data_IF_098652599127
#
_entry.id   IF_098652599127
#
_cell.length_a   1.000
_cell.length_b   1.000
_cell.length_c   1.000
_cell.angle_alpha   90.00
_cell.angle_beta   90.00
_cell.angle_gamma   90.00
#
_symmetry.space_group_name_H-M   'P 1'
#
loop_
_entity.id
_entity.type
_entity.pdbx_description
1 polymer ?
#
# COMPACT_ATOMS: atom_id res chain seq x y z
N UNK A 1 -5.37 -17.98 -30.05
CA UNK A 1 -5.45 -16.64 -29.37
C UNK A 1 -4.10 -16.96 -28.55
N UNK A 2 -3.03 -17.10 -28.62
CA UNK A 2 -1.94 -17.17 -27.89
C UNK A 2 -1.73 -16.03 -26.52
N UNK A 3 -1.08 -16.82 -25.72
CA UNK A 3 -1.12 -15.76 -24.58
C UNK A 3 0.13 -14.88 -24.88
N UNK A 4 -0.03 -13.13 -24.26
CA UNK A 4 0.68 -12.34 -24.86
C UNK A 4 2.00 -12.47 -24.08
N UNK A 5 2.97 -11.95 -24.14
CA UNK A 5 4.24 -11.72 -22.93
C UNK A 5 3.93 -10.68 -21.97
N UNK A 6 2.42 -10.18 -21.44
CA UNK A 6 2.27 -9.70 -20.55
C UNK A 6 1.66 -9.92 -19.89
N UNK A 7 0.41 -11.13 -20.14
CA UNK A 7 -0.39 -11.99 -19.41
C UNK A 7 0.84 -13.10 -18.49
N UNK A 8 1.85 -13.94 -19.82
CA UNK A 8 3.06 -14.25 -19.03
C UNK A 8 3.77 -13.87 -17.66
N UNK A 9 4.02 -12.39 -17.95
CA UNK A 9 4.14 -11.59 -16.83
C UNK A 9 3.37 -11.33 -15.67
N UNK A 10 2.34 -11.17 -15.98
CA UNK A 10 1.18 -11.05 -14.74
C UNK A 10 0.92 -12.97 -13.81
N UNK A 11 1.46 -13.69 -15.13
CA UNK A 11 1.22 -15.50 -14.25
C UNK A 11 2.10 -15.33 -13.63
N UNK A 12 3.42 -15.00 -14.06
CA UNK A 12 4.65 -15.03 -13.15
C UNK A 12 4.96 -13.87 -11.74
N UNK A 13 4.26 -13.16 -11.76
CA UNK A 13 4.15 -11.93 -10.29
C UNK A 13 3.71 -12.93 -9.43
N UNK A 14 2.16 -13.41 -9.97
CA UNK A 14 1.08 -13.79 -8.84
C UNK A 14 1.73 -15.35 -8.62
N UNK A 15 2.36 -15.87 -9.35
CA UNK A 15 3.02 -17.05 -9.12
C UNK A 15 4.04 -17.17 -7.95
N UNK A 16 5.35 -16.08 -8.57
CA UNK A 16 6.18 -16.06 -7.57
C UNK A 16 6.07 -15.15 -6.22
N UNK A 17 5.00 -14.81 -6.14
CA UNK A 17 3.88 -13.99 -4.73
C UNK A 17 3.55 -15.41 -4.34
N UNK A 18 3.02 -15.96 -4.44
CA UNK A 18 1.96 -16.94 -3.87
C UNK A 18 3.36 -18.38 -3.39
N UNK A 19 4.77 -18.55 -4.26
CA UNK A 19 5.84 -19.62 -3.54
C UNK A 19 6.56 -18.53 -2.63
N UNK A 20 6.72 -17.40 -2.75
CA UNK A 20 7.66 -16.61 -1.55
C UNK A 20 6.86 -16.98 -0.32
N UNK A 21 5.28 -16.54 -0.65
CA UNK A 21 4.38 -16.46 0.80
C UNK A 21 3.81 -18.34 1.17
N UNK A 22 4.44 -18.92 0.08
CA UNK A 22 4.32 -20.24 0.66
C UNK A 22 5.73 -20.67 1.51
N UNK A 23 6.70 -20.14 1.29
CA UNK A 23 7.93 -20.68 1.96
C UNK A 23 7.85 -19.61 3.23
N UNK A 24 7.22 -18.12 3.31
CA UNK A 24 7.38 -17.93 4.39
C UNK A 24 6.26 -18.06 5.54
N UNK A 25 5.31 -18.37 4.91
CA UNK A 25 3.96 -18.50 5.41
C UNK A 25 2.92 -17.67 6.15
N UNK A 26 1.42 -17.73 5.95
CA UNK A 26 0.71 -16.34 6.32
C UNK A 26 0.71 -15.89 7.17
N UNK A 27 1.02 -16.08 8.89
CA UNK A 27 1.57 -15.76 9.69
C UNK A 27 2.36 -14.71 9.44
N UNK A 28 3.23 -14.83 9.43
CA UNK A 28 4.96 -13.97 8.88
C UNK A 28 4.05 -13.19 8.05
N UNK A 29 3.83 -13.33 7.14
CA UNK A 29 3.34 -12.17 5.91
C UNK A 29 1.89 -11.52 6.13
N UNK A 30 1.28 -11.37 7.60
CA UNK A 30 0.23 -10.96 7.70
C UNK A 30 0.84 -9.96 8.80
N UNK A 31 1.92 -10.37 9.43
CA UNK A 31 2.24 -9.86 10.84
C UNK A 31 3.28 -8.67 10.17
N UNK A 32 4.03 -9.22 8.59
CA UNK A 32 4.92 -8.33 8.51
C UNK A 32 3.86 -6.84 7.32
N UNK A 33 2.55 -7.08 7.04
CA UNK A 33 2.06 -5.90 6.32
C UNK A 33 1.32 -5.39 7.93
N UNK A 34 1.34 -5.97 8.93
CA UNK A 34 0.78 -5.30 10.16
C UNK A 34 1.68 -3.98 10.93
N UNK A 35 2.85 -4.70 10.66
CA UNK A 35 3.68 -3.86 11.24
C UNK A 35 4.11 -2.59 10.21
N UNK A 36 3.70 -2.60 8.92
CA UNK A 36 3.83 -1.67 8.13
C UNK A 36 3.24 -0.78 8.44
N UNK A 37 1.62 -0.91 8.51
CA UNK A 37 0.75 0.00 8.87
C UNK A 37 0.78 0.47 10.38
N UNK A 38 1.46 -0.16 11.00
CA UNK A 38 1.70 0.29 12.52
C UNK A 38 2.77 1.82 12.43
N UNK A 39 3.71 0.69 11.42
CA UNK A 39 5.64 1.94 11.59
C UNK A 39 4.61 3.07 10.69
N UNK A 40 4.21 2.99 9.95
CA UNK A 40 3.73 4.05 9.07
C UNK A 40 2.71 5.15 10.42
N UNK A 41 2.04 4.51 10.76
CA UNK A 41 0.82 5.66 12.08
C UNK A 41 2.12 5.81 13.18
N UNK A 42 2.41 5.10 13.89
CA UNK A 42 3.94 5.77 14.42
C UNK A 42 4.70 6.37 13.56
N UNK A 43 5.20 6.34 12.79
CA UNK A 43 5.77 7.59 12.17
C UNK A 43 5.48 9.13 11.99
N UNK A 44 3.85 8.91 11.55
CA UNK A 44 2.99 9.95 11.44
C UNK A 44 2.68 10.38 12.76
N UNK A 45 2.21 10.02 13.71
CA UNK A 45 1.94 10.53 15.14
C UNK A 45 2.99 11.00 15.67
N UNK A 46 4.41 9.93 15.98
CA UNK A 46 5.81 10.18 16.41
C UNK A 46 6.86 10.96 15.59
N UNK A 47 6.93 10.80 14.66
CA UNK A 47 8.04 11.61 14.01
C UNK A 47 8.08 13.19 14.24
N UNK A 48 7.30 13.98 14.08
CA UNK A 48 7.45 15.28 14.46
C UNK A 48 7.83 15.72 15.94
N UNK A 49 7.75 14.73 16.91
CA UNK A 49 8.12 14.79 17.87
C UNK A 49 9.68 14.86 18.22
N UNK A 50 10.06 13.22 17.58
CA UNK A 50 11.36 13.10 17.67
C UNK A 50 12.00 13.93 16.66
N UNK A 51 11.44 15.00 15.78
CA UNK A 51 12.08 16.10 15.03
C UNK A 51 12.74 17.00 15.55
N UNK A 52 11.82 17.12 17.04
CA UNK A 52 12.26 18.62 17.91
C UNK A 52 13.64 18.46 18.20
N UNK A 53 14.09 17.39 18.75
CA UNK A 53 15.61 16.43 19.43
C UNK A 53 16.84 16.31 17.74
N UNK A 54 16.09 16.38 16.93
CA UNK A 54 17.13 16.33 15.81
C UNK A 54 17.54 17.88 15.48
N UNK A 55 16.62 18.93 16.02
CA UNK A 55 17.31 20.41 15.88
C UNK A 55 18.70 20.77 15.84
N UNK A 56 19.68 19.90 16.70
CA UNK A 56 21.03 20.47 16.71
C UNK A 56 21.89 19.69 15.77
N UNK A 57 20.98 18.65 14.59
CA UNK A 57 21.98 18.01 13.72
C UNK A 57 21.59 18.27 12.23
N UNK A 58 20.12 18.50 12.22
CA UNK A 58 19.87 18.89 10.88
C UNK A 58 19.03 20.40 10.86
N UNK A 59 19.81 21.08 9.87
CA UNK A 59 18.88 22.31 10.01
C UNK A 59 17.82 22.85 9.20
N UNK A 60 17.72 22.45 8.57
CA UNK A 60 16.51 22.07 7.49
C UNK A 60 15.62 21.50 8.14
N UNK A 61 14.23 22.57 8.18
CA UNK A 61 12.87 22.03 8.59
C UNK A 61 12.20 20.70 8.32
N UNK A 62 12.18 20.54 7.26
CA UNK A 62 11.64 19.56 6.24
C UNK A 62 12.40 18.41 6.09
N UNK A 63 13.74 18.24 6.35
CA UNK A 63 14.92 17.32 6.40
C UNK A 63 14.83 16.50 7.57
N UNK A 64 14.46 17.54 8.64
CA UNK A 64 14.33 17.23 10.10
C UNK A 64 12.96 16.41 10.04
N UNK A 65 12.04 17.12 10.02
CA UNK A 65 11.00 16.07 10.04
C UNK A 65 11.01 15.08 9.23
N UNK A 66 11.32 14.94 8.01
CA UNK A 66 11.67 13.55 7.20
C UNK A 66 12.09 12.47 7.99
N UNK A 67 13.43 13.16 8.60
CA UNK A 67 14.37 12.23 9.04
C UNK A 67 13.68 11.77 10.52
N UNK A 68 12.93 12.29 11.34
CA UNK A 68 12.06 12.33 12.69
C UNK A 68 11.53 10.54 12.40
N UNK A 69 10.36 10.72 10.89
CA UNK A 69 10.02 9.80 11.39
C UNK A 69 10.58 8.87 10.29
N UNK A 70 11.48 8.92 9.68
CA UNK A 70 12.19 7.99 8.76
C UNK A 70 12.65 6.67 10.35
N UNK A 71 13.22 7.81 11.26
CA UNK A 71 13.62 7.01 12.17
C UNK A 71 12.79 6.29 13.45
N UNK A 72 11.57 6.93 13.52
CA UNK A 72 10.20 5.76 14.34
C UNK A 72 9.83 4.77 13.32
N UNK A 73 9.79 5.29 11.81
CA UNK A 73 9.00 4.04 11.10
C UNK A 73 10.92 3.11 11.17
N UNK A 74 11.83 3.11 10.99
CA UNK A 74 12.66 2.02 10.58
C UNK A 74 12.94 1.45 12.39
N UNK A 75 12.72 2.39 13.59
CA UNK A 75 12.87 1.72 14.41
C UNK A 75 11.13 0.69 15.07
N UNK A 76 10.17 1.42 14.45
CA UNK A 76 8.87 0.50 14.65
C UNK A 76 8.89 -1.22 14.00
N UNK A 77 9.81 -0.70 12.75
CA UNK A 77 9.91 -2.40 11.39
C UNK A 77 10.88 -2.86 12.72
N UNK A 78 12.08 -2.93 12.75
CA UNK A 78 12.87 -3.80 13.89
C UNK A 78 12.23 -4.60 14.97
N UNK A 79 11.28 -3.44 15.91
CA UNK A 79 10.39 -4.12 16.75
C UNK A 79 9.35 -4.85 16.27
N UNK A 80 8.79 -4.71 15.77
CA UNK A 80 7.90 -5.43 15.00
C UNK A 80 8.16 -6.80 13.90
N UNK A 81 9.59 -6.45 13.19
CA UNK A 81 10.42 -7.89 12.86
C UNK A 81 10.73 -9.10 13.97
N UNK A 82 11.04 -7.94 14.86
CA UNK A 82 11.72 -9.16 16.23
C UNK A 82 9.82 -10.17 16.65
N UNK A 83 9.48 -9.19 17.02
CA UNK A 83 7.77 -10.25 17.37
C UNK A 83 7.53 -10.80 16.20
N UNK A 84 7.73 -10.77 14.78
CA UNK A 84 7.71 -11.27 13.70
C UNK A 84 8.57 -12.93 14.34
N UNK A 85 9.32 -12.72 14.20
CA UNK A 85 10.34 -13.87 14.08
C UNK A 85 10.08 -14.51 15.54
N UNK A 86 9.24 -14.37 16.75
CA UNK A 86 8.93 -14.73 17.89
C UNK A 86 7.75 -15.65 17.40
N UNK A 87 7.24 -15.03 17.64
CA UNK A 87 5.32 -15.42 16.49
C UNK A 87 5.03 -16.71 15.29
N UNK A 88 6.44 -16.15 14.34
CA UNK A 88 7.07 -17.28 13.69
C UNK A 88 7.68 -18.57 14.16
N UNK A 89 8.02 -18.35 15.02
CA UNK A 89 9.11 -19.39 15.51
C UNK A 89 7.74 -20.19 17.25
N UNK A 90 6.90 -19.49 17.73
CA UNK A 90 5.74 -20.57 18.33
C UNK A 90 4.93 -21.18 17.26
N UNK A 91 4.50 -20.70 16.25
CA UNK A 91 3.91 -21.30 14.49
C UNK A 91 4.87 -22.54 14.60
N UNK A 92 5.58 -22.57 14.35
CA UNK A 92 6.71 -23.82 14.07
C UNK A 92 6.82 -25.09 15.48
N UNK A 93 6.76 -24.56 16.73
CA UNK A 93 6.34 -25.32 18.17
C UNK A 93 5.13 -25.79 17.68
N UNK A 94 4.04 -25.38 16.99
CA UNK A 94 2.78 -25.59 17.08
C UNK A 94 2.56 -27.31 16.36
N UNK A 95 3.35 -26.97 15.50
CA UNK A 95 2.83 -28.17 14.56
C UNK A 95 2.16 -27.50 13.16
N UNK A 96 1.16 -26.52 13.28
CA UNK A 96 0.92 -25.60 12.40
C UNK A 96 1.26 -25.36 11.44
N UNK A 97 2.38 -25.49 11.03
CA UNK A 97 3.35 -24.81 9.75
C UNK A 97 2.79 -25.44 8.49
N UNK A 98 2.09 -25.92 8.20
CA UNK A 98 1.86 -27.02 6.68
C UNK A 98 0.31 -26.13 7.02
N UNK A 99 -0.35 -25.96 7.20
CA UNK A 99 -1.80 -24.98 7.34
C UNK A 99 -1.23 -23.51 7.04
N UNK A 100 -0.68 -23.17 7.62
CA UNK A 100 0.30 -21.86 7.67
C UNK A 100 0.83 -21.03 6.24
N UNK A 101 1.49 -22.24 6.28
CA UNK A 101 1.80 -22.40 4.42
C UNK A 101 1.31 -22.45 3.20
N UNK A 102 -0.21 -22.92 3.61
CA UNK A 102 -1.19 -22.94 2.13
C UNK A 102 -2.23 -21.86 2.97
N UNK A 103 -2.43 -21.75 3.57
CA UNK A 103 -2.48 -20.25 3.99
C UNK A 103 -2.08 -18.89 3.27
N UNK A 104 -0.59 -19.20 3.67
CA UNK A 104 0.31 -18.21 2.88
C UNK A 104 0.03 -18.18 1.62
N UNK A 105 -0.18 -19.01 0.78
CA UNK A 105 -0.10 -19.36 -0.87
C UNK A 105 -1.38 -18.10 -1.43
N UNK A 106 -2.61 -18.61 -0.59
CA UNK A 106 -3.42 -17.73 -0.98
C UNK A 106 -3.76 -16.74 -0.34
N UNK A 107 -2.81 -16.39 0.52
CA UNK A 107 -2.69 -14.64 0.66
C UNK A 107 -1.77 -14.33 -0.29
N UNK A 108 -0.69 -14.81 -0.44
CA UNK A 108 0.52 -14.52 -1.50
C UNK A 108 0.24 -14.04 -3.14
N UNK A 109 -1.27 -15.16 -3.48
CA UNK A 109 -1.73 -15.26 -4.61
C UNK A 109 -2.43 -13.91 -4.75
N UNK A 110 -3.72 -13.59 -3.49
CA UNK A 110 -4.22 -12.50 -3.31
C UNK A 110 -3.25 -11.26 -3.28
N UNK A 111 -2.17 -11.46 -2.94
CA UNK A 111 -1.14 -9.97 -2.81
C UNK A 111 -0.32 -9.83 -4.13
N UNK A 112 0.02 -10.86 -4.86
CA UNK A 112 -0.13 -10.88 -6.19
C UNK A 112 -0.90 -10.36 -6.93
N UNK A 113 -2.34 -10.70 -7.09
CA UNK A 113 -3.30 -10.09 -7.96
C UNK A 113 -3.47 -8.53 -7.37
N UNK A 114 -3.46 -8.59 -6.35
CA UNK A 114 -3.60 -7.05 -5.97
C UNK A 114 -2.26 -5.90 -6.15
N UNK A 115 -0.90 -6.72 -6.26
CA UNK A 115 -0.09 -5.65 -7.18
C UNK A 115 0.01 -5.52 -8.48
N UNK A 116 -0.68 -6.75 -9.43
CA UNK A 116 -1.04 -6.70 -11.11
C UNK A 116 -2.29 -5.80 -10.57
N UNK A 117 -3.50 -5.79 -10.15
CA UNK A 117 -4.37 -4.81 -10.54
C UNK A 117 -3.87 -3.24 -10.36
N UNK A 118 -2.93 -3.06 -9.27
CA UNK A 118 -2.20 -1.47 -8.98
C UNK A 118 -1.94 -1.16 -9.96
N UNK A 119 -0.51 -2.05 -11.05
CA UNK A 119 0.55 -1.86 -11.69
C UNK A 119 -0.49 -1.95 -13.22
N UNK A 120 -1.44 -2.50 -13.63
CA UNK A 120 -2.48 -2.18 -14.73
C UNK A 120 -3.22 -1.10 -14.49
N UNK A 121 -3.77 -0.73 -13.36
CA UNK A 121 -4.45 0.78 -12.86
C UNK A 121 -3.35 1.60 -13.29
N UNK A 122 -2.07 1.74 -13.05
CA UNK A 122 -1.26 2.73 -13.08
C UNK A 122 -1.21 2.81 -14.36
N UNK A 123 -0.73 2.00 -15.34
CA UNK A 123 -0.44 1.17 -17.15
C UNK A 123 -1.33 2.30 -17.90
N UNK A 124 -2.55 1.78 -16.84
CA UNK A 124 -4.00 2.65 -18.13
C UNK A 124 -3.81 4.13 -17.93
N UNK A 125 -3.51 5.13 -16.97
CA UNK A 125 -3.34 5.84 -16.48
C UNK A 125 -2.17 6.73 -18.08
N UNK A 126 -1.48 6.13 -18.53
CA UNK A 126 -0.38 6.36 -19.95
C UNK A 126 -1.16 6.07 -20.63
N UNK A 127 -0.37 6.16 -21.97
CA UNK A 127 -0.75 5.67 -23.46
C UNK A 127 -1.15 4.06 -24.07
N UNK A 128 -0.96 3.90 -22.83
CA UNK A 128 -0.78 2.12 -23.48
C UNK A 128 -1.71 1.22 -23.86
N UNK A 129 -3.01 2.22 -23.97
CA UNK A 129 -4.51 1.06 -25.06
C UNK A 129 -4.06 1.63 -26.73
N UNK A 130 -2.96 2.17 -27.16
CA UNK A 130 -2.72 2.04 -28.23
C UNK A 130 -1.68 0.99 -28.81
N UNK A 131 -0.69 0.14 -27.88
CA UNK A 131 -0.09 -0.52 -28.08
C UNK A 131 -0.43 -2.44 -27.89
N UNK A 132 0.03 -2.55 -29.47
CA UNK A 132 -0.53 -4.51 -29.55
C UNK A 132 -0.55 -5.00 -28.41
N UNK A 133 0.38 -5.00 -27.66
CA UNK A 133 0.51 -5.78 -26.70
C UNK A 133 -0.25 -5.84 -25.29
N UNK A 134 -1.59 -4.43 -25.28
CA UNK A 134 -2.11 -4.50 -24.34
C UNK A 134 -3.49 -4.55 -24.83
N UNK A 135 -4.04 -4.57 -26.24
CA UNK A 135 -4.37 -4.80 -26.80
C UNK A 135 -5.23 -6.78 -27.01
N UNK A 136 -4.01 -7.00 -27.34
CA UNK A 136 -4.29 -8.59 -27.38
C UNK A 136 -4.61 -9.54 -26.76
N UNK A 137 -4.21 -8.52 -25.13
CA UNK A 137 -3.87 -9.73 -23.60
C UNK A 137 -5.12 -9.89 -23.29
N UNK A 138 -5.43 -11.51 -22.71
CA UNK A 138 -6.75 -12.09 -21.97
C UNK A 138 -6.68 -11.04 -20.42
N UNK A 139 -5.80 -11.20 -19.73
CA UNK A 139 -5.82 -11.07 -18.14
C UNK A 139 -5.95 -9.49 -18.49
N UNK A 140 -5.51 -8.33 -19.00
CA UNK A 140 -5.73 -7.35 -18.98
C UNK A 140 -7.09 -6.79 -18.71
N UNK A 141 -8.13 -6.87 -19.36
CA UNK A 141 -10.00 -6.65 -19.05
C UNK A 141 -10.39 -7.18 -18.14
N UNK A 142 -9.72 -8.46 -17.32
CA UNK A 142 -10.21 -8.95 -16.49
C UNK A 142 -9.64 -8.39 -14.89
N UNK A 143 -8.50 -8.08 -15.01
CA UNK A 143 -8.00 -6.96 -14.08
C UNK A 143 -8.38 -5.59 -14.18
N UNK A 144 -8.82 -4.78 -15.28
CA UNK A 144 -9.57 -3.60 -15.29
C UNK A 144 -10.59 -3.84 -14.83
N UNK A 145 -11.97 -4.82 -14.73
CA UNK A 145 -12.69 -5.39 -14.16
C UNK A 145 -12.85 -4.85 -12.62
N UNK A 146 -11.78 -5.73 -12.08
CA UNK A 146 -11.29 -5.99 -10.44
C UNK A 146 -10.94 -4.25 -10.02
N UNK A 147 -10.06 -3.88 -11.29
CA UNK A 147 -9.74 -2.30 -10.48
C UNK A 147 -10.66 -1.26 -10.55
N UNK A 148 -12.19 -0.90 -11.36
CA UNK A 148 -12.83 -1.04 -11.60
C UNK A 148 -14.26 -0.94 -10.39
N UNK A 149 -14.38 -2.00 -10.57
CA UNK A 149 -15.31 -2.39 -9.28
C UNK A 149 -14.43 -1.95 -7.61
N UNK A 150 -13.21 -2.08 -7.56
CA UNK A 150 -12.40 -1.75 -6.65
C UNK A 150 -12.50 -0.21 -5.85
N UNK A 151 -12.22 0.52 -7.35
CA UNK A 151 -12.32 2.14 -6.94
C UNK A 151 -13.98 2.62 -6.79
N UNK A 152 -15.40 2.03 -7.16
CA UNK A 152 -15.98 1.69 -7.49
C UNK A 152 -16.95 1.89 -5.66
N UNK A 153 -16.01 0.69 -5.14
CA UNK A 153 -16.78 0.21 -3.74
C UNK A 153 -15.73 1.34 -3.03
N UNK A 154 -14.44 1.67 -3.14
CA UNK A 154 -14.03 2.79 -2.43
C UNK A 154 -14.46 4.14 -2.34
N UNK A 155 -14.95 4.41 -3.50
CA UNK A 155 -15.79 5.36 -3.92
C UNK A 155 -17.25 5.17 -3.46
N UNK A 156 -17.82 4.81 -3.15
CA UNK A 156 -19.18 4.28 -2.53
C UNK A 156 -19.08 4.47 -1.45
N UNK A 157 -18.21 3.42 -0.90
CA UNK A 157 -17.90 3.69 0.83
C UNK A 157 -17.32 5.20 1.76
N UNK A 158 -16.49 6.12 0.47
CA UNK A 158 -15.99 7.08 1.37
C UNK A 158 -17.63 7.74 0.92
N UNK A 159 -18.08 7.83 -0.26
CA UNK A 159 -19.22 9.07 -0.27
C UNK A 159 -20.11 8.62 0.76
N UNK A 160 -20.53 7.57 1.33
CA UNK A 160 -21.51 7.27 1.89
C UNK A 160 -20.87 8.03 4.02
N UNK A 161 -19.06 7.40 4.00
CA UNK A 161 -18.38 8.36 5.10
C UNK A 161 -18.84 9.98 5.21
N UNK A 162 -18.48 10.44 3.54
CA UNK A 162 -18.80 11.66 3.30
C UNK A 162 -20.50 11.94 3.50
N UNK A 163 -20.99 11.71 3.28
CA UNK A 163 -22.75 12.05 3.16
C UNK A 163 -23.03 11.67 5.19
N UNK A 164 -21.93 10.80 5.64
CA UNK A 164 -22.52 10.52 7.24
C UNK A 164 -22.22 11.65 7.81
N UNK A 165 -21.58 13.27 7.35
CA UNK A 165 -21.51 14.31 8.43
C UNK A 165 -19.69 14.14 9.02
N UNK A 166 -19.43 13.75 8.26
CA UNK A 166 -17.82 14.20 8.69
C UNK A 166 -17.26 14.93 7.20
N UNK A 167 -17.86 15.81 7.49
CA UNK A 167 -16.98 16.88 6.36
C UNK A 167 -15.79 16.75 6.49
N UNK A 168 -15.07 17.32 5.58
CA UNK A 168 -13.60 17.68 5.50
C UNK A 168 -13.84 18.87 5.70
N UNK A 169 -13.02 19.61 7.06
CA UNK A 169 -13.71 20.77 7.71
C UNK A 169 -13.27 21.95 6.40
N UNK A 170 -14.63 22.67 6.36
CA UNK A 170 -14.27 23.50 4.43
C UNK A 170 -13.10 24.69 5.18
N UNK A 171 -12.84 25.04 6.05
CA UNK A 171 -11.99 25.78 7.03
C UNK A 171 -10.64 24.71 7.02
N UNK A 172 -10.15 24.89 5.95
CA UNK A 172 -8.36 24.32 5.80
C UNK A 172 -7.84 25.45 6.19
N UNK A 173 -6.50 25.34 7.09
CA UNK A 173 -6.03 26.57 7.55
C UNK A 173 -5.55 27.78 6.08
N UNK A 174 -5.10 27.21 5.05
CA UNK A 174 -4.25 27.59 3.72
C UNK A 174 -5.25 28.09 2.97
N UNK A 175 -6.40 28.02 2.72
CA UNK A 175 -7.48 28.06 1.68
C UNK A 175 -7.21 29.80 1.41
N UNK A 176 -7.16 30.72 2.54
CA UNK A 176 -6.65 32.24 2.60
C UNK A 176 -5.55 32.28 1.42
N UNK A 177 -4.49 31.59 1.20
CA UNK A 177 -3.17 31.63 0.99
C UNK A 177 -3.40 31.30 -0.89
N UNK A 178 -3.86 29.89 -0.74
CA UNK A 178 -3.91 29.41 -2.23
C UNK A 178 -4.94 29.73 -3.10
N UNK A 179 -6.13 31.00 -3.00
CA UNK A 179 -6.78 31.89 -3.87
C UNK A 179 -6.45 33.26 -3.60
N UNK A 180 -5.84 33.77 -4.69
CA UNK A 180 -5.43 35.47 -4.93
C UNK A 180 -6.88 35.65 -4.93
N UNK A 181 -7.06 37.13 -3.94
CA UNK A 181 -8.90 37.38 -3.73
C UNK A 181 -8.90 38.25 -5.29
N UNK A 182 -9.92 37.39 -5.73
CA UNK A 182 -10.46 37.61 -6.55
C UNK A 182 -10.74 39.43 -6.43
N UNK A 183 -10.23 40.39 -6.37
CA UNK A 183 -10.90 42.07 -6.61
C UNK A 183 -11.71 41.95 -7.33
N UNK A 184 -13.32 42.14 -7.15
CA UNK A 184 -14.39 42.78 -7.66
C UNK A 184 -14.27 43.78 -7.97
N UNK A 185 -14.28 44.28 -9.35
CA UNK A 185 -14.20 45.73 -9.97
C UNK A 185 -15.54 46.19 -9.22
N UNK A 186 -15.50 47.54 -8.75
CA UNK A 186 -16.24 48.79 -8.80
C UNK A 186 -16.57 48.97 -10.11
#
# INVERSE_FOLDING_TARGET
MPFTWVDWAIVAIVAISALISLSRGFVKEALSLLTWIIAGGVAWMFGGSLSEYLGGYIETPSARVIAGCAIMFVATLIVGAMINYLIGELVRVTGLSGTDRFLGMAFGAARGVLLVVVAVGLLSLGPVQQDGWWQESQLVPKFLLVADWSKNLILGWSSQWLASGISVPADIPFKEHLLPTAKTPQ
#
